data_IF_705004778955
#
_entry.id   IF_705004778955
#
_cell.length_a   1.000
_cell.length_b   1.000
_cell.length_c   1.000
_cell.angle_alpha   90.00
_cell.angle_beta   90.00
_cell.angle_gamma   90.00
#
_symmetry.space_group_name_H-M   'P 1'
#
loop_
_entity.id
_entity.type
_entity.pdbx_description
1 polymer ?
#
# COMPACT_ATOMS: atom_id res chain seq x y z
N UNK A 1 12.45 -16.88 2.14
CA UNK A 1 11.74 -16.69 0.60
C UNK A 1 11.79 -17.04 -0.37
N UNK A 2 10.56 -17.55 -1.10
CA UNK A 2 10.64 -18.18 -1.86
C UNK A 2 11.22 -17.53 -3.21
N UNK A 3 12.18 -18.55 -3.83
CA UNK A 3 12.62 -18.04 -5.20
C UNK A 3 11.43 -17.60 -6.70
N UNK A 4 10.25 -17.79 -6.00
CA UNK A 4 9.60 -17.24 -7.10
C UNK A 4 8.11 -16.95 -6.35
N UNK A 5 7.53 -16.03 -6.95
CA UNK A 5 6.64 -15.27 -6.42
C UNK A 5 5.52 -15.33 -7.68
N UNK A 6 4.20 -15.13 -7.28
CA UNK A 6 3.12 -15.35 -8.05
C UNK A 6 2.30 -13.90 -7.79
N UNK A 7 1.68 -13.23 -8.63
CA UNK A 7 0.69 -12.22 -8.44
C UNK A 7 -0.75 -12.75 -9.09
N UNK A 8 -1.58 -12.66 -8.82
CA UNK A 8 -2.78 -12.45 -9.32
C UNK A 8 -3.05 -11.29 -9.59
N UNK A 9 -4.24 -11.41 -11.25
CA UNK A 9 -4.69 -10.05 -11.62
C UNK A 9 -6.19 -9.45 -10.40
N UNK A 10 -6.60 -10.88 -10.16
CA UNK A 10 -7.76 -10.65 -9.37
C UNK A 10 -7.73 -9.30 -8.16
N UNK A 11 -6.49 -10.31 -7.55
CA UNK A 11 -5.77 -9.47 -6.55
C UNK A 11 -5.46 -7.90 -6.48
N UNK A 12 -4.66 -7.76 -7.56
CA UNK A 12 -4.26 -6.35 -8.09
C UNK A 12 -5.87 -5.69 -8.17
N UNK A 13 -6.73 -5.98 -8.90
CA UNK A 13 -7.34 -5.25 -9.44
C UNK A 13 -8.46 -4.87 -7.73
N UNK A 14 -8.35 -5.56 -6.67
CA UNK A 14 -9.12 -5.58 -5.70
C UNK A 14 -8.23 -4.67 -5.05
N UNK A 15 -6.96 -4.15 -4.99
CA UNK A 15 -6.02 -3.61 -3.76
C UNK A 15 -5.80 -1.94 -4.56
N UNK A 16 -6.23 -2.16 -5.61
CA UNK A 16 -5.76 -0.64 -6.39
C UNK A 16 -7.23 -0.12 -7.23
N UNK A 17 -8.22 -0.99 -7.17
CA UNK A 17 -9.28 -0.54 -8.04
C UNK A 17 -9.40 -0.41 -9.18
N UNK A 18 -8.42 -1.14 -9.73
CA UNK A 18 -8.33 -1.44 -10.95
C UNK A 18 -9.21 -2.56 -12.09
N UNK A 19 -9.77 -1.77 -13.00
CA UNK A 19 -10.56 -3.04 -13.98
C UNK A 19 -9.42 -4.30 -14.64
N UNK A 20 -10.25 -5.81 -13.96
CA UNK A 20 -9.34 -6.58 -14.18
C UNK A 20 -8.79 -6.79 -15.91
N UNK A 21 -9.10 -6.28 -16.61
CA UNK A 21 -8.65 -6.74 -18.09
C UNK A 21 -7.18 -5.97 -17.87
N UNK A 22 -7.37 -4.61 -17.35
CA UNK A 22 -6.35 -3.43 -17.44
C UNK A 22 -5.21 -3.95 -15.98
N UNK A 23 -5.77 -4.10 -15.35
CA UNK A 23 -4.72 -5.10 -13.64
C UNK A 23 -3.89 -6.16 -14.61
N UNK A 24 -4.45 -7.03 -15.79
CA UNK A 24 -3.60 -7.95 -16.28
C UNK A 24 -2.58 -7.33 -17.46
N UNK A 25 -3.16 -6.37 -18.26
CA UNK A 25 -2.18 -5.42 -19.11
C UNK A 25 -0.99 -4.98 -18.24
N UNK A 26 -1.32 -3.95 -17.05
CA UNK A 26 -0.20 -2.93 -16.25
C UNK A 26 0.40 -4.40 -15.70
N UNK A 27 0.09 -5.69 -15.01
CA UNK A 27 1.53 -6.42 -14.54
C UNK A 27 1.93 -6.83 -15.58
N UNK A 28 1.35 -7.30 -16.24
CA UNK A 28 2.21 -7.98 -17.63
C UNK A 28 3.16 -6.60 -17.91
N UNK A 29 3.00 -5.42 -18.38
CA UNK A 29 4.36 -4.70 -18.80
C UNK A 29 5.35 -3.97 -17.50
N UNK A 30 4.78 -4.21 -16.28
CA UNK A 30 5.34 -4.12 -14.85
C UNK A 30 5.91 -5.13 -14.80
N UNK A 31 5.77 -6.30 -14.96
CA UNK A 31 6.87 -7.35 -15.07
C UNK A 31 8.07 -7.24 -16.14
N UNK A 32 7.63 -6.91 -17.88
CA UNK A 32 8.67 -6.62 -18.41
C UNK A 32 9.51 -5.65 -18.31
N UNK A 33 9.46 -4.40 -17.79
CA UNK A 33 9.99 -3.60 -17.08
C UNK A 33 10.46 -3.71 -15.44
N UNK A 34 10.80 -4.87 -14.78
CA UNK A 34 11.35 -5.27 -14.08
C UNK A 34 12.00 -6.09 -14.55
N UNK A 35 12.05 -6.57 -15.32
CA UNK A 35 12.51 -8.05 -15.91
C UNK A 35 14.05 -6.88 -16.59
N UNK A 36 13.67 -5.66 -17.22
CA UNK A 36 15.00 -5.09 -17.95
C UNK A 36 15.48 -4.01 -16.57
N UNK A 37 15.13 -4.26 -15.77
CA UNK A 37 15.91 -3.12 -14.35
C UNK A 37 16.95 -3.63 -13.86
N UNK A 38 17.60 -3.52 -13.59
CA UNK A 38 18.76 -3.47 -12.76
C UNK A 38 19.16 -3.33 -11.54
N UNK A 39 19.92 -3.80 -10.13
CA UNK A 39 20.33 -2.95 -9.33
C UNK A 39 21.38 -2.97 -9.20
N UNK A 40 22.35 -1.54 -8.83
CA UNK A 40 23.61 -1.47 -8.68
C UNK A 40 24.25 -1.80 -7.25
N UNK A 41 25.18 -1.92 -6.87
CA UNK A 41 25.53 -1.99 -5.79
C UNK A 41 26.71 -1.41 -5.72
N UNK A 42 26.78 -0.30 -4.74
CA UNK A 42 28.66 0.14 -4.56
C UNK A 42 29.42 -0.35 -3.72
N UNK A 43 30.62 -0.54 -3.36
CA UNK A 43 31.26 -1.09 -2.55
C UNK A 43 32.66 -0.41 -2.38
N UNK A 44 32.75 1.07 -2.31
CA UNK A 44 33.62 1.66 -2.37
C UNK A 44 34.80 1.69 -3.61
N UNK A 45 34.91 0.70 -4.31
CA UNK A 45 36.33 -0.01 -5.10
C UNK A 45 35.80 -0.24 -6.17
N UNK A 46 34.37 -0.85 -6.28
CA UNK A 46 33.58 -1.70 -7.90
C UNK A 46 32.21 -1.54 -7.66
N UNK A 47 31.84 -1.12 -9.14
CA UNK A 47 30.19 -1.06 -9.01
C UNK A 47 29.78 -2.50 -9.35
N UNK A 48 28.63 -3.13 -9.06
CA UNK A 48 28.63 -4.43 -9.14
C UNK A 48 27.25 -4.14 -9.64
N UNK A 49 26.49 -5.02 -11.01
CA UNK A 49 25.36 -4.69 -11.49
C UNK A 49 24.76 -5.85 -11.91
N UNK A 50 23.16 -6.28 -11.12
CA UNK A 50 22.30 -7.09 -10.70
C UNK A 50 21.26 -7.44 -11.31
N UNK A 51 20.51 -8.15 -11.81
CA UNK A 51 19.06 -8.29 -12.51
C UNK A 51 17.89 -8.55 -11.38
N UNK A 52 17.25 -7.61 -11.46
CA UNK A 52 16.24 -8.10 -10.16
C UNK A 52 15.48 -9.18 -10.30
N UNK A 53 15.08 -9.66 -10.99
CA UNK A 53 14.25 -11.17 -11.59
C UNK A 53 15.14 -11.83 -12.90
N UNK A 54 15.32 -13.28 -12.32
CA UNK A 54 15.98 -13.98 -13.61
C UNK A 54 14.97 -14.67 -14.70
N UNK A 55 13.98 -14.90 -14.25
CA UNK A 55 12.68 -15.27 -15.37
C UNK A 55 11.37 -13.84 -14.99
N UNK A 56 10.17 -14.09 -15.87
CA UNK A 56 9.13 -13.67 -15.77
C UNK A 56 8.37 -14.26 -16.64
N UNK A 57 6.84 -14.96 -16.27
CA UNK A 57 6.37 -15.57 -16.94
C UNK A 57 4.48 -15.04 -16.76
N UNK A 58 3.99 -14.90 -17.65
CA UNK A 58 2.76 -14.53 -18.02
C UNK A 58 1.67 -15.89 -18.03
N UNK A 59 1.16 -16.08 -17.26
CA UNK A 59 -0.32 -16.87 -17.48
C UNK A 59 -1.91 -16.62 -17.83
N UNK A 60 -2.22 -16.54 -18.98
CA UNK A 60 -2.81 -15.78 -19.29
C UNK A 60 -4.52 -16.50 -19.12
N UNK A 61 -4.52 -17.78 -18.99
CA UNK A 61 -5.65 -18.85 -18.44
C UNK A 61 -6.08 -18.34 -17.22
N UNK A 62 -4.98 -18.48 -16.67
CA UNK A 62 -5.10 -17.99 -14.56
C UNK A 62 -5.43 -16.17 -14.55
N UNK A 63 -4.95 -15.62 -15.55
CA UNK A 63 -4.78 -14.01 -15.14
C UNK A 63 -3.37 -13.59 -14.22
N UNK A 64 -2.64 -14.71 -13.98
CA UNK A 64 -1.33 -14.11 -13.17
C UNK A 64 0.17 -13.67 -13.74
N UNK A 65 1.05 -13.70 -13.16
CA UNK A 65 2.30 -13.56 -13.42
C UNK A 65 3.11 -13.69 -12.50
N UNK A 66 4.21 -14.79 -12.83
CA UNK A 66 5.18 -15.50 -12.25
C UNK A 66 6.78 -14.45 -12.14
N UNK A 67 7.14 -14.26 -11.16
CA UNK A 67 8.58 -13.58 -11.10
C UNK A 67 8.99 -14.63 -10.54
N UNK A 68 10.78 -14.73 -11.03
CA UNK A 68 11.85 -15.56 -10.33
C UNK A 68 13.09 -14.20 -9.92
N UNK A 69 12.98 -14.61 -8.68
CA UNK A 69 13.96 -13.58 -8.16
C UNK A 69 15.59 -13.67 -8.52
N UNK A 70 16.73 -13.00 -9.05
CA UNK A 70 17.58 -13.52 -8.56
C UNK A 70 18.64 -13.50 -7.23
N UNK A 71 19.42 -14.68 -7.63
CA UNK A 71 19.93 -15.43 -5.70
C UNK A 71 20.94 -13.90 -5.09
N UNK A 72 21.02 -13.01 -6.36
CA UNK A 72 21.71 -11.79 -5.67
C UNK A 72 20.97 -10.71 -4.88
N UNK A 73 19.83 -11.09 -4.97
CA UNK A 73 18.51 -9.35 -4.66
C UNK A 73 18.17 -10.39 -3.63
N UNK A 74 17.94 -11.77 -3.23
CA UNK A 74 17.34 -12.47 -2.03
C UNK A 74 17.46 -12.24 -0.73
N UNK A 75 18.90 -11.70 -0.29
CA UNK A 75 19.24 -10.89 0.54
C UNK A 75 18.75 -9.39 1.09
N UNK A 76 18.73 -8.90 0.33
CA UNK A 76 18.01 -7.43 -0.04
C UNK A 76 16.28 -7.62 0.63
N UNK A 77 16.02 -8.69 -0.24
CA UNK A 77 14.70 -8.74 -0.23
C UNK A 77 14.26 -9.39 1.30
N UNK A 78 14.87 -10.72 1.81
CA UNK A 78 14.78 -10.94 3.36
C UNK A 78 15.36 -10.29 4.30
N UNK A 79 16.00 -9.30 3.94
CA UNK A 79 16.56 -7.71 4.98
C UNK A 79 15.17 -7.21 5.08
N UNK A 80 14.29 -6.80 3.69
CA UNK A 80 13.18 -6.34 3.44
C UNK A 80 11.99 -7.01 4.58
N UNK A 81 12.15 -8.14 4.59
CA UNK A 81 10.76 -8.88 5.57
C UNK A 81 10.96 -8.85 6.97
N UNK A 82 12.30 -8.49 7.27
CA UNK A 82 12.94 -8.09 8.48
C UNK A 82 13.07 -7.04 9.43
N UNK A 83 13.38 -6.01 8.21
CA UNK A 83 13.51 -4.57 8.78
C UNK A 83 12.50 -3.69 7.84
N UNK A 84 12.05 -3.68 7.35
CA UNK A 84 10.39 -3.04 6.54
C UNK A 84 9.52 -2.87 7.49
N UNK A 85 8.87 -1.71 7.58
CA UNK A 85 7.85 -1.35 8.09
C UNK A 85 6.27 -2.29 7.64
N UNK A 86 5.75 -3.04 8.42
CA UNK A 86 4.81 -3.53 7.78
C UNK A 86 3.72 -2.92 7.93
N UNK A 87 2.68 -2.31 7.06
CA UNK A 87 2.10 -1.25 6.93
C UNK A 87 1.09 -2.31 5.88
N UNK A 88 -0.33 -1.86 5.64
CA UNK A 88 -1.32 -2.26 4.75
C UNK A 88 -0.58 -1.46 2.82
N UNK A 89 -1.25 -2.33 2.24
CA UNK A 89 -0.70 -2.04 1.20
C UNK A 89 -1.49 -1.33 0.25
N UNK A 90 -3.09 -1.59 0.91
CA UNK A 90 -3.78 -0.68 0.37
C UNK A 90 -3.89 1.06 1.07
N UNK A 91 -3.30 1.27 1.62
CA UNK A 91 -3.35 2.56 2.22
C UNK A 91 -1.54 3.35 0.81
N UNK A 92 -1.42 2.47 0.46
CA UNK A 92 -0.08 3.50 -0.51
C UNK A 92 -0.70 3.12 -2.56
N UNK A 93 -1.50 1.63 -2.40
CA UNK A 93 -2.01 1.42 -3.73
C UNK A 93 -2.89 2.84 -3.90
N UNK A 94 -3.37 3.74 -3.25
CA UNK A 94 -4.16 4.80 -3.58
C UNK A 94 -2.98 6.07 -3.81
N UNK A 95 -2.01 6.11 -3.37
CA UNK A 95 -1.07 7.15 -3.86
C UNK A 95 -0.60 7.06 -4.89
N UNK A 96 -0.87 8.58 -5.74
CA UNK A 96 -0.30 8.76 -7.60
C UNK A 96 0.92 9.20 -7.64
N UNK A 97 1.77 9.58 -6.85
CA UNK A 97 2.80 9.89 -6.70
C UNK A 97 3.93 9.21 -5.97
N UNK A 98 4.93 8.75 -6.67
CA UNK A 98 6.22 8.17 -6.82
C UNK A 98 7.24 9.06 -5.62
N UNK A 99 7.31 10.10 -5.14
CA UNK A 99 7.51 10.60 -4.04
C UNK A 99 6.66 10.27 -2.74
N UNK A 100 5.28 11.02 -3.05
CA UNK A 100 4.46 10.33 -1.68
C UNK A 100 4.72 8.88 -1.25
N UNK A 101 4.73 8.05 -2.32
CA UNK A 101 5.16 6.93 -1.99
C UNK A 101 6.61 6.73 -1.19
N UNK A 102 7.62 7.01 -1.40
CA UNK A 102 8.87 6.76 -0.63
C UNK A 102 8.67 7.38 0.14
N UNK A 103 8.09 8.98 0.45
CA UNK A 103 8.12 9.44 1.65
C UNK A 103 7.41 8.60 2.74
N UNK A 104 5.86 8.18 2.67
CA UNK A 104 5.33 7.64 3.51
C UNK A 104 6.10 6.20 3.78
N UNK A 105 6.94 4.87 2.95
CA UNK A 105 7.77 4.28 3.36
C UNK A 105 9.09 4.73 4.47
N UNK A 106 9.52 5.84 4.04
CA UNK A 106 10.50 6.59 4.63
C UNK A 106 9.98 6.94 6.20
N UNK A 107 8.54 8.07 6.30
CA UNK A 107 8.13 8.11 7.90
C UNK A 107 7.53 6.71 8.41
N UNK A 108 7.42 5.58 7.80
CA UNK A 108 6.88 4.57 8.04
C UNK A 108 7.70 3.76 9.22
N UNK A 109 9.06 3.72 8.76
CA UNK A 109 9.98 3.68 9.29
C UNK A 109 10.67 3.63 10.71
N UNK A 110 10.05 5.31 10.99
CA UNK A 110 10.51 5.67 12.31
C UNK A 110 8.80 5.51 13.19
N UNK A 111 7.88 5.03 12.90
CA UNK A 111 6.54 4.93 13.20
C UNK A 111 6.78 4.26 14.27
N UNK A 112 7.42 3.92 15.42
CA UNK A 112 7.78 3.82 17.19
C UNK A 112 7.88 5.04 17.33
N UNK A 113 8.60 6.00 16.75
CA UNK A 113 9.00 7.45 17.05
C UNK A 113 8.07 8.32 16.84
N UNK A 114 7.61 8.31 15.81
CA UNK A 114 6.33 9.41 15.79
C UNK A 114 6.57 10.21 14.87
N UNK A 115 8.47 10.59 14.90
CA UNK A 115 9.13 11.79 14.06
C UNK A 115 10.26 11.21 13.33
N UNK A 116 10.67 11.85 12.35
CA UNK A 116 11.95 11.30 11.79
C UNK A 116 12.36 12.64 11.75
N UNK A 117 13.69 12.94 11.39
CA UNK A 117 15.33 14.02 10.88
C UNK A 117 15.39 13.73 10.28
N UNK A 118 15.63 14.34 9.08
CA UNK A 118 15.73 14.15 7.62
C UNK A 118 16.60 15.17 7.10
N UNK A 119 17.93 14.96 6.53
CA UNK A 119 18.69 15.98 6.00
C UNK A 119 18.56 16.38 4.44
N UNK A 120 18.26 17.89 4.37
CA UNK A 120 17.56 17.80 2.77
C UNK A 120 18.85 17.04 1.60
N UNK A 121 19.97 16.87 1.72
CA UNK A 121 20.95 15.64 0.60
C UNK A 121 20.69 14.39 0.76
N UNK A 122 20.37 14.04 1.99
CA UNK A 122 19.23 12.53 2.11
C UNK A 122 17.96 12.08 1.58
N UNK A 123 17.95 13.66 2.16
CA UNK A 123 16.23 13.11 1.42
C UNK A 123 16.10 13.39 -0.39
N UNK A 124 16.77 14.15 -0.92
CA UNK A 124 16.80 14.08 -2.38
C UNK A 124 17.14 12.79 -2.73
N UNK A 125 17.42 12.07 -2.02
CA UNK A 125 18.59 11.05 -2.92
C UNK A 125 17.39 10.07 -2.55
N UNK A 126 17.01 9.78 -0.65
CA UNK A 126 15.59 9.24 -0.96
C UNK A 126 14.49 9.04 -1.46
N UNK A 127 13.89 10.16 -2.24
CA UNK A 127 13.24 10.48 -3.05
C UNK A 127 13.48 10.10 -4.40
N UNK A 128 14.92 9.84 -4.76
CA UNK A 128 15.46 9.58 -5.89
C UNK A 128 15.20 10.93 -7.23
N UNK A 129 15.54 11.78 -6.28
CA UNK A 129 15.74 13.03 -7.10
C UNK A 129 17.51 13.14 -7.13
N UNK A 130 17.53 13.44 -8.63
CA UNK A 130 19.02 13.52 -8.63
C UNK A 130 19.19 15.00 -8.71
N UNK A 131 19.83 15.42 -9.54
CA UNK A 131 20.05 17.20 -10.24
C UNK A 131 18.96 17.75 -10.01
N UNK A 132 17.71 17.01 -9.93
CA UNK A 132 16.11 17.82 -9.79
C UNK A 132 15.97 18.78 -8.93
N UNK A 133 15.28 20.19 -9.15
CA UNK A 133 14.33 20.76 -7.99
C UNK A 133 15.79 21.26 -6.98
N UNK A 134 17.19 21.58 -7.72
CA UNK A 134 18.27 21.99 -6.59
C UNK A 134 17.86 23.32 -5.85
N UNK A 135 16.53 24.28 -6.08
CA UNK A 135 16.36 25.12 -5.57
C UNK A 135 15.33 24.64 -4.12
N UNK A 136 15.59 24.73 -3.11
CA UNK A 136 14.68 24.28 -1.87
C UNK A 136 13.38 25.13 -2.28
N UNK A 137 13.14 26.08 -2.58
CA UNK A 137 11.14 26.32 -2.70
C UNK A 137 11.02 25.51 -3.46
N UNK A 138 11.70 25.17 -4.95
CA UNK A 138 11.06 24.24 -5.31
C UNK A 138 10.89 23.10 -5.67
N UNK A 139 11.55 21.91 -4.41
CA UNK A 139 11.48 21.05 -3.89
C UNK A 139 10.40 20.99 -2.84
N UNK A 140 10.30 22.67 -1.99
CA UNK A 140 8.88 22.06 -1.39
C UNK A 140 7.73 22.47 -1.99
N UNK A 141 7.93 23.24 -3.03
CA UNK A 141 6.29 23.58 -3.74
C UNK A 141 5.79 21.86 -4.72
N UNK A 142 6.73 21.94 -5.26
CA UNK A 142 6.52 20.41 -6.05
C UNK A 142 6.70 19.04 -5.82
N UNK A 143 7.25 18.52 -4.65
CA UNK A 143 7.69 17.38 -3.84
C UNK A 143 7.42 17.38 -2.27
N UNK A 144 7.65 17.88 -1.55
CA UNK A 144 7.45 17.75 -0.43
C UNK A 144 5.99 18.26 0.16
N UNK A 145 5.42 19.47 -0.55
CA UNK A 145 3.93 20.06 0.15
C UNK A 145 2.83 18.96 -0.88
N UNK A 146 2.89 18.69 -2.01
CA UNK A 146 1.88 17.72 -2.52
C UNK A 146 2.43 16.61 -1.61
N UNK A 147 3.73 15.81 -1.47
CA UNK A 147 3.88 14.36 -0.93
C UNK A 147 2.59 14.46 0.66
N UNK A 148 3.14 15.35 1.40
CA UNK A 148 2.87 15.52 2.76
C UNK A 148 1.10 15.76 2.52
N UNK A 149 0.32 16.62 1.57
CA UNK A 149 -0.88 16.60 1.58
C UNK A 149 -1.54 15.01 1.16
N UNK A 150 -0.93 14.66 -0.08
CA UNK A 150 -1.54 13.57 -0.69
C UNK A 150 -1.51 12.23 0.71
N UNK A 151 -0.36 12.30 1.41
CA UNK A 151 -0.55 11.05 2.57
C UNK A 151 -1.29 11.33 3.83
N UNK A 152 -1.41 12.60 4.07
CA UNK A 152 -3.02 13.25 5.26
C UNK A 152 -4.08 12.79 4.22
N UNK A 153 -4.96 13.14 3.01
CA UNK A 153 -5.92 12.65 2.54
C UNK A 153 -5.99 11.25 2.23
N UNK A 154 -4.79 10.38 1.72
CA UNK A 154 -5.15 9.05 0.75
C UNK A 154 -4.92 8.33 2.06
N UNK A 155 -3.54 8.13 2.27
CA UNK A 155 -3.20 7.31 3.70
C UNK A 155 -3.30 6.95 4.69
N UNK A 156 -4.46 7.85 5.39
CA UNK A 156 -4.70 8.30 7.12
C UNK A 156 -3.43 8.26 7.54
N UNK A 157 -2.35 8.96 7.44
CA UNK A 157 -1.07 9.43 7.91
C UNK A 157 -1.04 10.98 8.57
N UNK A 158 -1.35 11.27 9.19
CA UNK A 158 -1.07 13.03 9.79
C UNK A 158 -0.08 12.99 9.72
N UNK A 159 1.01 13.85 8.81
CA UNK A 159 1.80 14.79 8.97
C UNK A 159 1.96 16.19 8.60
N UNK A 160 3.02 16.63 9.83
CA UNK A 160 3.17 17.59 9.76
C UNK A 160 4.89 17.78 9.44
N UNK A 161 5.71 19.02 9.14
CA UNK A 161 7.29 19.25 9.18
C UNK A 161 7.42 20.75 9.96
N UNK A 162 8.62 20.46 9.98
CA UNK A 162 9.32 21.75 10.49
C UNK A 162 10.82 21.89 9.68
N UNK A 163 10.97 23.27 9.54
CA UNK A 163 12.18 23.42 8.49
C UNK A 163 13.43 23.82 9.86
N UNK A 164 14.43 23.18 9.75
CA UNK A 164 15.41 23.35 10.63
C UNK A 164 16.86 24.32 9.45
N UNK A 165 16.79 25.51 10.21
CA UNK A 165 17.47 26.51 9.07
C UNK A 165 18.85 26.86 9.88
N UNK A 166 19.97 26.59 8.74
CA UNK A 166 21.28 27.29 9.51
C UNK A 166 21.93 28.33 9.08
N UNK A 167 21.57 29.64 9.81
CA UNK A 167 21.43 30.99 8.85
C UNK A 167 20.43 31.17 7.89
N UNK A 168 20.98 31.43 6.58
CA UNK A 168 19.93 31.32 5.24
C UNK A 168 19.36 30.32 4.72
N UNK A 169 20.40 28.97 4.87
CA UNK A 169 20.04 27.58 4.22
C UNK A 169 19.32 26.56 4.77
N UNK A 170 17.98 25.77 4.50
CA UNK A 170 17.13 24.99 5.49
C UNK A 170 18.53 23.82 5.11
N UNK A 171 19.04 23.15 5.86
CA UNK A 171 19.49 22.24 6.01
C UNK A 171 19.07 20.84 6.37
N UNK A 172 18.27 20.66 7.09
CA UNK A 172 17.33 19.78 7.22
C UNK A 172 15.99 19.83 7.78
N UNK A 173 14.65 18.90 7.54
CA UNK A 173 13.20 18.73 7.96
C UNK A 173 13.21 17.53 9.09
N UNK A 174 12.79 18.47 9.79
CA UNK A 174 11.50 17.30 11.16
C UNK A 174 10.36 16.93 10.54
N UNK A 175 9.91 15.73 10.18
CA UNK A 175 8.70 15.25 10.10
C UNK A 175 8.11 14.98 11.24
N UNK A 176 6.96 15.20 12.23
CA UNK A 176 6.29 14.83 12.84
C UNK A 176 4.95 13.88 12.33
N UNK A 177 4.86 12.83 12.65
CA UNK A 177 3.56 12.08 11.78
C UNK A 177 2.80 11.29 13.23
N UNK A 178 1.32 11.25 13.00
CA UNK A 178 0.73 10.24 13.36
C UNK A 178 -0.20 9.55 12.61
N UNK A 179 0.13 7.57 13.34
CA UNK A 179 -0.78 7.09 11.94
C UNK A 179 -2.44 6.99 12.77
N UNK A 180 -3.21 7.60 11.87
CA UNK A 180 -4.42 7.84 12.20
C UNK A 180 -5.30 6.00 11.86
N UNK A 181 -4.45 5.34 11.03
CA UNK A 181 -4.88 3.90 11.17
C UNK A 181 -4.97 3.16 12.44
N UNK A 182 -3.69 3.67 13.13
CA UNK A 182 -4.23 2.72 14.92
C UNK A 182 -5.37 3.31 15.71
N UNK A 183 -5.94 4.18 14.88
CA UNK A 183 -7.00 4.80 15.74
C UNK A 183 -8.48 4.63 15.81
N UNK A 184 -8.55 3.38 14.93
CA UNK A 184 -9.92 2.98 16.02
C UNK A 184 -10.28 2.47 16.87
N UNK A 185 -11.04 3.12 17.75
CA UNK A 185 -11.37 2.94 18.79
C UNK A 185 -12.49 2.09 18.08
N UNK A 186 -12.20 0.69 18.60
CA UNK A 186 -13.53 -0.09 18.95
C UNK A 186 -14.47 0.64 19.89
N UNK A 187 -15.37 1.19 19.26
CA UNK A 187 -16.55 2.38 20.41
C UNK A 187 -17.18 0.52 20.18
N UNK A 188 -17.00 -0.42 21.29
CA UNK A 188 -17.81 -1.28 22.29
C UNK A 188 -18.40 0.11 23.13
N UNK A 189 -19.87 0.28 22.63
CA UNK A 189 -20.44 1.47 23.73
C UNK A 189 -20.06 0.80 24.84
N UNK A 190 -20.16 1.37 26.21
CA UNK A 190 -20.48 0.56 27.46
C UNK A 190 -21.35 -0.49 27.90
N UNK A 191 -21.95 -0.96 26.77
CA UNK A 191 -23.10 -2.32 26.68
C UNK A 191 -22.47 -3.35 27.72
N UNK A 192 -23.14 -3.59 28.95
CA UNK A 192 -22.23 -4.21 29.57
C UNK A 192 -22.11 -6.04 28.69
N UNK A 193 -20.98 -6.32 28.09
CA UNK A 193 -21.28 -7.39 27.52
C UNK A 193 -21.64 -8.87 28.30
N UNK A 194 -22.73 -9.30 27.99
CA UNK A 194 -23.30 -10.13 28.56
C UNK A 194 -21.79 -11.61 28.39
N UNK A 195 -21.82 -11.90 29.16
CA UNK A 195 -21.37 -13.11 29.08
C UNK A 195 -21.73 -14.12 28.42
N UNK A 196 -20.70 -14.38 27.49
CA UNK A 196 -20.69 -15.58 26.63
C UNK A 196 -21.50 -17.33 26.93
N UNK A 197 -21.65 -17.12 28.02
CA UNK A 197 -22.14 -18.48 28.85
C UNK A 197 -23.39 -17.92 28.97
N UNK A 198 -23.99 -17.47 28.86
CA UNK A 198 -25.17 -16.85 28.98
C UNK A 198 -26.57 -16.71 27.67
N UNK A 199 -25.45 -16.47 26.74
CA UNK A 199 -26.33 -16.59 25.56
C UNK A 199 -27.16 -18.31 25.38
N UNK A 200 -28.28 -17.76 25.64
CA UNK A 200 -28.96 -18.85 24.80
C UNK A 200 -29.07 -18.96 23.12
N UNK A 201 -28.21 -19.69 22.75
CA UNK A 201 -27.87 -20.25 21.36
C UNK A 201 -29.69 -20.73 21.11
N UNK A 202 -29.98 -20.34 19.85
CA UNK A 202 -31.21 -21.64 20.00
C UNK A 202 -30.47 -22.74 19.19
N UNK A 203 -31.32 -23.70 19.70
CA UNK A 203 -30.94 -25.26 18.94
C UNK A 203 -30.14 -25.40 17.71
N UNK A 204 -30.76 -24.24 16.59
CA UNK A 204 -30.69 -24.34 15.58
C UNK A 204 -30.21 -22.92 14.70
N UNK A 205 -28.73 -22.84 14.71
CA UNK A 205 -28.36 -21.72 14.29
C UNK A 205 -28.63 -21.40 13.16
N UNK A 206 -29.28 -22.06 12.43
CA UNK A 206 -30.65 -21.28 10.72
C UNK A 206 -31.01 -20.00 11.37
N UNK A 207 -31.27 -20.48 12.42
CA UNK A 207 -32.64 -19.09 13.00
C UNK A 207 -31.75 -18.49 13.20
N UNK A 208 -30.79 -17.69 13.66
CA UNK A 208 -30.22 -16.93 14.12
C UNK A 208 -29.51 -16.55 12.38
N UNK A 209 -29.31 -17.00 11.55
CA UNK A 209 -29.34 -15.96 10.35
C UNK A 209 -30.62 -15.51 9.87
N UNK A 210 -31.54 -16.11 10.01
CA UNK A 210 -32.96 -15.87 9.71
C UNK A 210 -33.58 -14.62 10.40
N UNK A 211 -32.97 -14.49 11.47
CA UNK A 211 -33.68 -13.20 11.79
C UNK A 211 -32.69 -11.80 12.12
N UNK A 212 -31.23 -11.91 11.91
CA UNK A 212 -30.66 -10.97 11.44
C UNK A 212 -30.91 -10.12 9.65
N UNK A 213 -31.33 -11.39 9.07
CA UNK A 213 -32.01 -10.58 7.74
C UNK A 213 -33.27 -9.67 7.93
N UNK A 214 -33.82 -10.38 8.93
CA UNK A 214 -35.46 -9.69 9.13
C UNK A 214 -35.13 -8.30 9.51
N UNK A 215 -34.31 -7.94 10.29
CA UNK A 215 -33.61 -6.83 10.92
C UNK A 215 -33.19 -5.88 9.56
N UNK A 216 -32.37 -6.45 8.65
CA UNK A 216 -32.25 -5.70 7.83
C UNK A 216 -33.08 -5.20 6.51
N UNK A 217 -33.99 -5.82 6.74
CA UNK A 217 -35.26 -5.49 5.67
C UNK A 217 -36.48 -4.54 5.89
N UNK A 218 -36.21 -3.88 7.03
CA UNK A 218 -37.31 -2.96 7.29
C UNK A 218 -37.03 -1.48 7.28
N UNK A 219 -35.85 -0.97 6.17
CA UNK A 219 -35.84 0.52 5.75
C UNK A 219 -35.65 0.86 4.46
N UNK A 220 -35.96 0.03 3.50
CA UNK A 220 -35.60 0.74 2.26
C UNK A 220 -36.76 0.30 0.83
N UNK A 221 -37.91 1.16 1.18
CA UNK A 221 -38.73 0.78 0.20
C UNK A 221 -38.66 0.86 -1.27
N UNK A 222 -37.40 1.09 -1.80
CA UNK A 222 -37.15 1.10 -2.91
C UNK A 222 -36.09 0.37 -3.44
N UNK A 223 -35.64 -0.66 -2.64
CA UNK A 223 -34.59 -2.14 -2.55
C UNK A 223 -35.68 -2.68 -4.02
N UNK A 224 -35.20 -2.79 -5.17
CA UNK A 224 -35.50 -3.71 -6.13
C UNK A 224 -34.87 -4.42 -6.60
N UNK A 225 -34.37 -5.40 -6.18
CA UNK A 225 -33.60 -6.32 -7.12
C UNK A 225 -33.52 -6.71 -8.17
N UNK A 226 -32.75 -6.67 -9.32
CA UNK A 226 -32.78 -6.44 -10.68
C UNK A 226 -32.39 -8.17 -11.14
N UNK A 227 -33.53 -8.86 -11.52
CA UNK A 227 -33.35 -10.16 -11.49
C UNK A 227 -34.55 -10.43 -13.06
N UNK A 228 -33.44 -10.24 -13.73
CA UNK A 228 -33.30 -10.79 -15.55
C UNK A 228 -32.70 -11.96 -15.39
N UNK A 229 -33.75 -13.32 -15.34
CA UNK A 229 -33.56 -14.13 -15.91
C UNK A 229 -33.76 -14.11 -17.20
N UNK A 230 -33.04 -14.87 -18.05
CA UNK A 230 -33.63 -15.25 -19.41
C UNK A 230 -33.26 -16.60 -19.49
N UNK A 231 -34.66 -17.34 -18.96
CA UNK A 231 -34.64 -18.68 -19.52
C UNK A 231 -35.86 -19.03 -20.24
N UNK A 232 -35.53 -19.24 -21.96
CA UNK A 232 -36.59 -19.43 -23.24
C UNK A 232 -35.34 -20.72 -23.46
N UNK A 233 -35.80 -21.86 -23.04
CA UNK A 233 -35.95 -23.23 -23.52
C UNK A 233 -36.87 -22.69 -24.44
N UNK A 234 -36.67 -23.39 -25.71
CA UNK A 234 -37.34 -23.83 -27.26
C UNK A 234 -37.12 -25.27 -27.16
N UNK A 235 -38.29 -25.80 -27.94
CA UNK A 235 -38.20 -27.09 -28.19
C UNK A 235 -38.32 -27.37 -29.47
#
# INVERSE_FOLDING_TARGET
MPKKISVSALLYSEIYGVQLRHAYEQMKETADVLFEREVKTFDGSAVERKRWVDAARYIAGEGRVELSFTIHVMPYLSRLHTKLTSYDLRRVARLDSTHSFRLFEMLMQFKKTGWAYIEIETLRTALGLSDAYQRFNNLRQRVIDPAVEELRTKSRLDVTYELKREARRVVAIKFMFKDLAQQLPLNLGDEELVPLTEIDLPEDPSLLLASAFEDLSEDDPNFTFPIDVDESGGA
#
